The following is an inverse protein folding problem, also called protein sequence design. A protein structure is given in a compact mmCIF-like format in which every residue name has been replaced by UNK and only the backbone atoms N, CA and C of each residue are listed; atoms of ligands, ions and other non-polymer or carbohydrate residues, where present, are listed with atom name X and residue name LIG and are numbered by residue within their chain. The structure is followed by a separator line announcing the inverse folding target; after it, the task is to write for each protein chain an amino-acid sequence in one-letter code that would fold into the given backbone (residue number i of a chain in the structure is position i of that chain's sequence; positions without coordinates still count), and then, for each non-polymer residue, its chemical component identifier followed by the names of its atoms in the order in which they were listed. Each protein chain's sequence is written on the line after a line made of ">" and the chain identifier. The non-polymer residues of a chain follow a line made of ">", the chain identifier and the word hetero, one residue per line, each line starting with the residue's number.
data_IF_981258626822
#
_entry.id   IF_981258626822
#
_cell.length_a   1.000
_cell.length_b   1.000
_cell.length_c   1.000
_cell.angle_alpha   90.00
_cell.angle_beta   90.00
_cell.angle_gamma   90.00
#
_symmetry.space_group_name_H-M   'P 1'
#
loop_
_entity.id
_entity.type
_entity.pdbx_description
1 polymer ?
2 water ?
#
# COMPACT_ATOMS: atom_id res chain seq x y z
N UNK A 19 -5.38 -3.64 26.30
CA UNK A 19 -5.19 -4.06 24.91
C UNK A 19 -4.20 -3.16 24.19
N UNK A 20 -2.93 -3.56 24.23
CA UNK A 20 -1.91 -2.76 23.55
C UNK A 20 -2.12 -2.76 22.04
N UNK A 21 -2.61 -3.87 21.48
CA UNK A 21 -2.83 -3.94 20.05
C UNK A 21 -3.84 -2.91 19.56
N UNK A 22 -4.96 -2.76 20.28
CA UNK A 22 -5.96 -1.76 19.88
C UNK A 22 -5.41 -0.35 20.00
N UNK A 23 -4.69 -0.05 21.09
CA UNK A 23 -4.10 1.28 21.25
C UNK A 23 -3.08 1.56 20.16
N UNK A 24 -2.34 0.54 19.73
CA UNK A 24 -1.40 0.73 18.62
C UNK A 24 -2.15 1.02 17.32
N UNK A 25 -3.24 0.30 17.05
CA UNK A 25 -4.04 0.61 15.87
C UNK A 25 -4.54 2.05 15.90
N UNK A 26 -4.93 2.54 17.09
CA UNK A 26 -5.43 3.91 17.18
C UNK A 26 -4.31 4.92 17.04
N UNK A 27 -3.17 4.67 17.68
CA UNK A 27 -2.02 5.57 17.55
C UNK A 27 -1.54 5.64 16.12
N UNK A 28 -1.53 4.51 15.42
CA UNK A 28 -1.07 4.50 14.03
C UNK A 28 -2.03 5.28 13.14
N UNK A 29 -3.34 5.09 13.32
CA UNK A 29 -4.31 5.82 12.51
C UNK A 29 -4.22 7.32 12.78
N UNK A 30 -4.02 7.71 14.04
CA UNK A 30 -3.99 9.11 14.42
C UNK A 30 -2.67 9.81 14.09
N UNK A 31 -1.64 9.08 13.71
CA UNK A 31 -0.38 9.72 13.41
C UNK A 31 0.44 10.12 14.62
N UNK A 32 0.29 9.40 15.73
CA UNK A 32 0.99 9.73 16.98
C UNK A 32 2.30 8.95 17.06
N UNK A 33 3.37 9.58 16.58
CA UNK A 33 4.66 8.91 16.46
C UNK A 33 5.21 8.46 17.80
N UNK A 34 5.26 9.36 18.78
CA UNK A 34 5.81 9.00 20.08
C UNK A 34 5.00 7.88 20.72
N UNK A 35 3.67 7.94 20.61
CA UNK A 35 2.83 6.91 21.21
C UNK A 35 3.04 5.56 20.53
N UNK A 36 3.22 5.54 19.20
CA UNK A 36 3.50 4.27 18.51
C UNK A 36 4.80 3.66 19.04
N UNK A 37 5.84 4.47 19.21
CA UNK A 37 7.11 3.95 19.71
C UNK A 37 6.97 3.39 21.12
N UNK A 38 6.27 4.11 22.00
CA UNK A 38 6.08 3.67 23.38
C UNK A 38 5.26 2.40 23.45
N UNK A 39 4.22 2.28 22.62
CA UNK A 39 3.41 1.06 22.62
C UNK A 39 4.20 -0.13 22.11
N UNK A 40 5.03 0.09 21.08
CA UNK A 40 5.89 -0.99 20.60
C UNK A 40 6.88 -1.42 21.68
N UNK A 41 7.43 -0.45 22.42
CA UNK A 41 8.33 -0.80 23.52
C UNK A 41 7.59 -1.54 24.62
N UNK A 42 6.36 -1.12 24.94
CA UNK A 42 5.57 -1.78 25.97
C UNK A 42 5.15 -3.19 25.59
N UNK A 43 5.32 -3.60 24.34
CA UNK A 43 5.01 -4.94 23.91
C UNK A 43 3.81 -5.11 22.97
N UNK A 44 3.33 -4.04 22.34
CA UNK A 44 2.19 -4.17 21.44
C UNK A 44 2.54 -5.05 20.24
N UNK A 45 1.57 -5.87 19.82
CA UNK A 45 1.73 -6.72 18.64
C UNK A 45 1.84 -5.81 17.41
N UNK A 46 3.01 -5.82 16.76
CA UNK A 46 3.19 -4.95 15.60
C UNK A 46 2.22 -5.30 14.48
N UNK A 47 1.69 -6.52 14.45
CA UNK A 47 0.74 -6.96 13.43
C UNK A 47 -0.68 -7.07 13.96
N UNK A 48 -1.01 -6.34 15.03
CA UNK A 48 -2.38 -6.32 15.54
C UNK A 48 -3.36 -6.05 14.42
N UNK A 49 -4.51 -6.73 14.46
CA UNK A 49 -5.50 -6.62 13.40
C UNK A 49 -6.83 -6.15 13.96
N UNK A 50 -7.53 -5.30 13.22
CA UNK A 50 -8.92 -5.03 13.57
C UNK A 50 -9.82 -6.05 12.86
N UNK A 51 -11.13 -5.80 12.87
CA UNK A 51 -12.06 -6.83 12.42
C UNK A 51 -11.98 -7.06 10.91
N UNK A 52 -11.74 -6.00 10.12
CA UNK A 52 -11.54 -6.14 8.67
C UNK A 52 -10.08 -6.50 8.37
N UNK A 53 -9.32 -6.83 9.41
CA UNK A 53 -7.97 -7.35 9.26
C UNK A 53 -6.91 -6.33 8.90
N UNK A 54 -7.16 -5.03 9.06
CA UNK A 54 -6.10 -4.08 8.77
C UNK A 54 -5.19 -3.96 9.98
N UNK A 55 -3.90 -3.78 9.70
CA UNK A 55 -2.83 -3.69 10.69
C UNK A 55 -2.39 -2.24 10.87
N UNK A 56 -1.54 -1.96 11.87
CA UNK A 56 -1.02 -0.59 12.00
C UNK A 56 -0.28 -0.12 10.76
N UNK A 57 0.41 -1.01 10.06
CA UNK A 57 1.04 -0.63 8.80
C UNK A 57 0.00 -0.19 7.77
N UNK A 58 -1.12 -0.92 7.66
CA UNK A 58 -2.20 -0.49 6.77
C UNK A 58 -2.69 0.91 7.14
N UNK A 59 -2.91 1.15 8.43
CA UNK A 59 -3.51 2.42 8.82
C UNK A 59 -2.55 3.58 8.61
N UNK A 60 -1.26 3.36 8.88
CA UNK A 60 -0.29 4.42 8.66
C UNK A 60 -0.15 4.72 7.18
N UNK A 61 -0.20 3.68 6.34
CA UNK A 61 -0.19 3.89 4.90
C UNK A 61 -1.42 4.66 4.46
N UNK A 62 -2.58 4.29 5.00
CA UNK A 62 -3.84 4.94 4.65
C UNK A 62 -3.77 6.44 4.91
N UNK A 63 -3.28 6.81 6.09
CA UNK A 63 -3.28 8.19 6.54
C UNK A 63 -2.04 8.96 6.10
N UNK A 64 -1.11 8.30 5.41
CA UNK A 64 0.07 8.97 4.89
C UNK A 64 1.13 9.32 5.92
N UNK A 65 1.22 8.57 7.02
CA UNK A 65 2.15 8.84 8.12
C UNK A 65 3.48 8.13 7.87
N UNK A 66 4.38 8.78 7.13
CA UNK A 66 5.61 8.12 6.70
C UNK A 66 6.46 7.67 7.88
N UNK A 67 6.61 8.53 8.89
CA UNK A 67 7.52 8.21 9.98
C UNK A 67 7.01 7.01 10.76
N UNK A 68 5.69 6.90 10.92
CA UNK A 68 5.14 5.74 11.60
C UNK A 68 5.36 4.47 10.79
N UNK A 69 5.19 4.55 9.46
CA UNK A 69 5.47 3.38 8.62
C UNK A 69 6.90 2.90 8.84
N UNK A 70 7.85 3.83 8.89
CA UNK A 70 9.25 3.44 9.03
C UNK A 70 9.51 2.79 10.38
N UNK A 71 8.90 3.34 11.44
CA UNK A 71 9.01 2.75 12.78
C UNK A 71 8.38 1.36 12.82
N UNK A 72 7.24 1.18 12.16
CA UNK A 72 6.60 -0.13 12.14
C UNK A 72 7.46 -1.14 11.39
N UNK A 73 8.03 -0.73 10.26
CA UNK A 73 8.89 -1.62 9.49
C UNK A 73 10.13 -2.02 10.29
N UNK A 74 10.71 -1.08 11.04
CA UNK A 74 11.89 -1.45 11.82
C UNK A 74 11.52 -2.43 12.92
N UNK A 75 10.28 -2.37 13.41
CA UNK A 75 9.78 -3.30 14.41
C UNK A 75 9.30 -4.61 13.79
N UNK A 76 9.66 -4.87 12.53
CA UNK A 76 9.38 -6.14 11.84
C UNK A 76 7.90 -6.34 11.53
N UNK A 77 7.15 -5.27 11.31
CA UNK A 77 5.79 -5.41 10.82
C UNK A 77 5.81 -6.20 9.52
N UNK A 78 4.83 -7.08 9.35
CA UNK A 78 4.79 -7.87 8.12
C UNK A 78 4.32 -6.97 6.99
N UNK A 79 5.23 -6.68 6.06
CA UNK A 79 5.00 -5.70 5.01
C UNK A 79 3.96 -6.18 4.01
N UNK A 80 3.70 -7.50 3.96
CA UNK A 80 2.76 -8.06 2.99
C UNK A 80 1.50 -8.61 3.64
N UNK A 81 1.19 -8.18 4.86
CA UNK A 81 -0.05 -8.57 5.52
C UNK A 81 -1.23 -8.15 4.66
N UNK A 82 -2.24 -9.01 4.57
CA UNK A 82 -3.42 -8.75 3.77
C UNK A 82 -4.64 -8.61 4.67
N UNK A 83 -5.41 -7.55 4.43
CA UNK A 83 -6.70 -7.36 5.07
C UNK A 83 -7.74 -8.28 4.41
N UNK A 84 -8.99 -8.24 4.90
CA UNK A 84 -9.96 -9.20 4.40
C UNK A 84 -10.32 -8.93 2.95
N UNK A 85 -10.08 -7.72 2.46
CA UNK A 85 -10.26 -7.46 1.04
C UNK A 85 -9.07 -7.93 0.20
N UNK A 86 -8.04 -8.49 0.84
CA UNK A 86 -6.82 -8.89 0.15
C UNK A 86 -5.82 -7.79 -0.11
N UNK A 87 -6.03 -6.60 0.44
CA UNK A 87 -5.14 -5.47 0.16
C UNK A 87 -3.98 -5.46 1.13
N UNK A 88 -2.80 -5.16 0.61
CA UNK A 88 -1.58 -4.98 1.40
C UNK A 88 -1.36 -3.50 1.67
N UNK A 89 -0.45 -3.15 2.58
CA UNK A 89 -0.11 -1.73 2.75
C UNK A 89 0.35 -1.07 1.46
N UNK A 90 1.04 -1.80 0.57
CA UNK A 90 1.43 -1.19 -0.70
C UNK A 90 0.22 -0.82 -1.55
N UNK A 91 -0.81 -1.66 -1.57
CA UNK A 91 -2.07 -1.29 -2.24
C UNK A 91 -2.59 0.02 -1.69
N UNK A 92 -2.65 0.12 -0.37
CA UNK A 92 -3.19 1.31 0.28
C UNK A 92 -2.39 2.54 -0.11
N UNK A 93 -1.06 2.47 0.05
CA UNK A 93 -0.23 3.63 -0.24
C UNK A 93 -0.32 4.03 -1.71
N UNK A 94 -0.36 3.05 -2.61
CA UNK A 94 -0.44 3.37 -4.03
C UNK A 94 -1.77 4.04 -4.38
N UNK A 95 -2.87 3.52 -3.83
CA UNK A 95 -4.19 4.10 -4.07
C UNK A 95 -4.26 5.55 -3.60
N UNK A 96 -3.66 5.86 -2.45
CA UNK A 96 -3.84 7.16 -1.82
C UNK A 96 -2.74 8.17 -2.17
N UNK A 97 -1.84 7.84 -3.09
CA UNK A 97 -0.90 8.82 -3.59
C UNK A 97 0.34 9.06 -2.74
N UNK A 98 0.67 8.17 -1.80
CA UNK A 98 1.75 8.45 -0.85
C UNK A 98 3.05 7.88 -1.38
N UNK A 99 3.74 8.68 -2.20
CA UNK A 99 4.90 8.19 -2.95
C UNK A 99 6.03 7.75 -2.02
N UNK A 100 6.37 8.58 -1.02
CA UNK A 100 7.44 8.20 -0.12
C UNK A 100 7.13 6.90 0.63
N UNK A 101 5.87 6.66 0.96
CA UNK A 101 5.52 5.41 1.64
C UNK A 101 5.62 4.23 0.68
N UNK A 102 5.17 4.39 -0.57
CA UNK A 102 5.39 3.34 -1.58
C UNK A 102 6.86 2.97 -1.63
N UNK A 103 7.74 3.97 -1.65
CA UNK A 103 9.17 3.67 -1.78
C UNK A 103 9.71 2.92 -0.58
N UNK A 104 9.30 3.30 0.63
CA UNK A 104 9.84 2.66 1.81
C UNK A 104 9.29 1.24 1.95
N UNK A 105 8.03 1.04 1.57
CA UNK A 105 7.46 -0.30 1.60
C UNK A 105 8.18 -1.22 0.62
N UNK A 106 8.44 -0.74 -0.59
CA UNK A 106 9.20 -1.51 -1.56
C UNK A 106 10.59 -1.87 -1.04
N UNK A 107 11.29 -0.92 -0.42
CA UNK A 107 12.61 -1.22 0.13
C UNK A 107 12.56 -2.27 1.22
N UNK A 108 11.44 -2.37 1.94
CA UNK A 108 11.25 -3.36 2.99
C UNK A 108 10.84 -4.72 2.45
N UNK A 109 10.63 -4.84 1.15
CA UNK A 109 10.25 -6.09 0.54
C UNK A 109 8.79 -6.24 0.21
N UNK A 110 8.03 -5.14 0.11
CA UNK A 110 6.63 -5.27 -0.27
C UNK A 110 6.52 -5.94 -1.64
N UNK A 111 5.51 -6.79 -1.81
CA UNK A 111 5.30 -7.53 -3.05
C UNK A 111 4.64 -6.59 -4.07
N UNK A 112 5.41 -6.16 -5.08
CA UNK A 112 4.91 -5.18 -6.04
C UNK A 112 3.75 -5.73 -6.87
N UNK A 113 3.59 -7.05 -6.93
CA UNK A 113 2.56 -7.69 -7.75
C UNK A 113 1.49 -8.40 -6.93
N UNK A 114 1.38 -8.08 -5.63
CA UNK A 114 0.33 -8.67 -4.80
C UNK A 114 -1.05 -8.32 -5.34
N UNK A 115 -1.97 -9.28 -5.28
CA UNK A 115 -3.30 -9.13 -5.86
C UNK A 115 -4.35 -9.23 -4.76
N UNK A 116 -5.34 -8.35 -4.82
CA UNK A 116 -6.41 -8.38 -3.83
C UNK A 116 -7.55 -9.26 -4.35
N UNK A 117 -8.67 -9.26 -3.63
CA UNK A 117 -9.77 -10.16 -3.97
C UNK A 117 -10.44 -9.86 -5.31
N UNK A 118 -10.28 -8.66 -5.87
CA UNK A 118 -10.81 -8.39 -7.20
C UNK A 118 -9.73 -8.48 -8.28
N UNK A 119 -8.53 -8.92 -7.91
CA UNK A 119 -7.43 -9.08 -8.84
C UNK A 119 -6.59 -7.84 -9.07
N UNK A 120 -6.81 -6.76 -8.32
CA UNK A 120 -6.03 -5.53 -8.47
C UNK A 120 -4.64 -5.67 -7.85
N UNK A 121 -3.63 -5.24 -8.59
CA UNK A 121 -2.29 -5.02 -8.07
C UNK A 121 -2.14 -3.57 -7.63
N UNK A 122 -1.06 -3.24 -6.91
CA UNK A 122 -0.83 -1.82 -6.62
C UNK A 122 -0.77 -0.95 -7.87
N UNK A 123 -0.23 -1.49 -8.97
CA UNK A 123 -0.20 -0.72 -10.22
C UNK A 123 -1.61 -0.43 -10.74
N UNK A 124 -2.54 -1.39 -10.61
CA UNK A 124 -3.93 -1.10 -10.98
C UNK A 124 -4.44 0.13 -10.23
N UNK A 125 -4.15 0.20 -8.93
CA UNK A 125 -4.72 1.28 -8.12
C UNK A 125 -4.04 2.61 -8.42
N UNK A 126 -2.72 2.61 -8.56
CA UNK A 126 -2.05 3.86 -8.91
C UNK A 126 -2.51 4.36 -10.27
N UNK A 127 -2.74 3.45 -11.22
CA UNK A 127 -3.24 3.86 -12.53
C UNK A 127 -4.68 4.35 -12.45
N UNK A 128 -5.54 3.65 -11.71
CA UNK A 128 -6.94 4.05 -11.62
C UNK A 128 -7.09 5.42 -10.95
N UNK A 129 -6.26 5.72 -9.95
CA UNK A 129 -6.43 6.97 -9.22
C UNK A 129 -5.48 8.07 -9.69
N UNK A 130 -4.79 7.84 -10.80
CA UNK A 130 -4.06 8.90 -11.48
C UNK A 130 -2.78 9.36 -10.81
N UNK A 131 -2.02 8.43 -10.23
CA UNK A 131 -0.79 8.78 -9.53
C UNK A 131 0.39 8.40 -10.42
N UNK A 132 0.74 9.32 -11.33
CA UNK A 132 1.72 9.02 -12.38
C UNK A 132 3.10 8.73 -11.80
N UNK A 133 3.53 9.55 -10.84
CA UNK A 133 4.81 9.35 -10.17
C UNK A 133 4.90 7.96 -9.54
N UNK A 134 3.81 7.51 -8.91
CA UNK A 134 3.80 6.21 -8.28
C UNK A 134 3.81 5.12 -9.34
N UNK A 135 3.07 5.33 -10.43
CA UNK A 135 3.13 4.40 -11.56
C UNK A 135 4.59 4.19 -11.98
N UNK A 136 5.33 5.29 -12.14
CA UNK A 136 6.72 5.20 -12.58
C UNK A 136 7.59 4.45 -11.56
N UNK A 137 7.37 4.69 -10.26
CA UNK A 137 8.13 3.99 -9.23
C UNK A 137 7.82 2.50 -9.25
N UNK A 138 6.54 2.14 -9.39
CA UNK A 138 6.17 0.73 -9.39
C UNK A 138 6.78 0.02 -10.59
N UNK A 139 6.82 0.69 -11.75
CA UNK A 139 7.42 0.09 -12.93
C UNK A 139 8.91 -0.16 -12.73
N UNK A 140 9.61 0.80 -12.10
CA UNK A 140 11.02 0.62 -11.75
C UNK A 140 11.23 -0.53 -10.77
N UNK A 141 10.19 -0.92 -10.04
CA UNK A 141 10.25 -2.02 -9.09
C UNK A 141 9.78 -3.33 -9.69
N UNK A 142 9.58 -3.38 -11.00
CA UNK A 142 9.20 -4.62 -11.65
C UNK A 142 7.72 -4.92 -11.70
N UNK A 143 6.85 -3.93 -11.53
CA UNK A 143 5.41 -4.18 -11.61
C UNK A 143 5.05 -4.78 -12.96
N UNK A 144 4.10 -5.71 -12.96
CA UNK A 144 3.65 -6.36 -14.20
C UNK A 144 2.62 -5.48 -14.88
N UNK A 145 3.00 -4.84 -15.99
CA UNK A 145 2.06 -3.99 -16.73
C UNK A 145 0.93 -4.79 -17.34
N UNK A 146 1.14 -6.08 -17.60
CA UNK A 146 0.15 -6.92 -18.26
C UNK A 146 -0.73 -7.68 -17.28
N UNK A 147 -0.60 -7.40 -15.98
CA UNK A 147 -1.47 -8.01 -14.99
C UNK A 147 -2.93 -7.71 -15.30
N UNK A 148 -3.78 -8.73 -15.23
CA UNK A 148 -5.21 -8.56 -15.46
C UNK A 148 -5.97 -8.83 -14.17
N UNK A 149 -6.93 -7.96 -13.88
CA UNK A 149 -7.83 -8.16 -12.76
C UNK A 149 -8.82 -9.27 -13.09
N UNK A 150 -9.74 -9.52 -12.17
CA UNK A 150 -10.67 -10.63 -12.38
C UNK A 150 -11.68 -10.33 -13.48
N UNK A 151 -11.80 -9.08 -13.93
CA UNK A 151 -12.61 -8.73 -15.09
C UNK A 151 -11.82 -8.70 -16.39
N UNK A 152 -10.52 -9.01 -16.34
CA UNK A 152 -9.68 -9.02 -17.52
C UNK A 152 -8.93 -7.73 -17.79
N UNK A 153 -9.13 -6.71 -16.96
CA UNK A 153 -8.66 -5.35 -17.23
C UNK A 153 -7.23 -5.18 -16.72
N UNK A 154 -6.40 -4.52 -17.52
CA UNK A 154 -5.03 -4.20 -17.14
C UNK A 154 -4.98 -2.85 -16.44
N UNK A 155 -3.85 -2.49 -15.84
CA UNK A 155 -3.74 -1.12 -15.31
C UNK A 155 -3.95 -0.06 -16.38
N UNK A 156 -3.46 -0.28 -17.60
CA UNK A 156 -3.68 0.69 -18.67
C UNK A 156 -5.16 0.85 -18.96
N UNK A 157 -5.92 -0.26 -18.92
CA UNK A 157 -7.37 -0.18 -19.11
C UNK A 157 -8.03 0.68 -18.03
N UNK A 158 -7.58 0.55 -16.78
CA UNK A 158 -8.18 1.33 -15.71
C UNK A 158 -7.85 2.81 -15.85
N UNK A 159 -6.60 3.12 -16.19
CA UNK A 159 -6.21 4.51 -16.42
C UNK A 159 -7.07 5.14 -17.50
N UNK A 160 -7.22 4.45 -18.64
CA UNK A 160 -8.06 4.98 -19.72
C UNK A 160 -9.50 5.16 -19.26
N UNK A 161 -10.03 4.19 -18.51
CA UNK A 161 -11.42 4.27 -18.07
C UNK A 161 -11.66 5.46 -17.14
N UNK A 162 -10.67 5.81 -16.32
CA UNK A 162 -10.79 6.92 -15.38
C UNK A 162 -10.37 8.26 -15.97
N UNK A 163 -9.99 8.29 -17.24
CA UNK A 163 -9.63 9.53 -17.90
C UNK A 163 -8.18 9.93 -17.83
N UNK A 164 -7.29 9.05 -17.37
CA UNK A 164 -5.88 9.39 -17.17
C UNK A 164 -5.06 8.94 -18.37
N UNK A 165 -5.18 9.70 -19.46
CA UNK A 165 -4.59 9.28 -20.73
C UNK A 165 -3.07 9.30 -20.69
N UNK A 166 -2.47 10.24 -19.95
CA UNK A 166 -1.02 10.26 -19.84
C UNK A 166 -0.49 8.97 -19.23
N UNK A 167 -1.16 8.48 -18.18
CA UNK A 167 -0.74 7.23 -17.56
C UNK A 167 -0.95 6.06 -18.51
N UNK A 168 -2.10 6.03 -19.19
CA UNK A 168 -2.37 4.94 -20.12
C UNK A 168 -1.31 4.88 -21.21
N UNK A 169 -0.86 6.05 -21.68
CA UNK A 169 0.21 6.10 -22.67
C UNK A 169 1.52 5.55 -22.11
N UNK A 170 1.85 5.92 -20.87
CA UNK A 170 3.07 5.40 -20.25
C UNK A 170 2.99 3.89 -20.12
N UNK A 171 1.83 3.37 -19.73
CA UNK A 171 1.70 1.93 -19.52
C UNK A 171 1.68 1.17 -20.84
N UNK A 172 0.98 1.70 -21.85
CA UNK A 172 1.00 1.05 -23.16
C UNK A 172 2.39 1.12 -23.80
N UNK A 173 3.17 2.15 -23.48
CA UNK A 173 4.56 2.18 -23.94
C UNK A 173 5.38 1.07 -23.29
N UNK A 174 5.13 0.79 -22.00
CA UNK A 174 5.93 -0.18 -21.26
C UNK A 174 5.50 -1.62 -21.51
N UNK A 175 4.50 -1.85 -22.35
CA UNK A 175 3.98 -3.20 -22.59
C UNK A 175 4.95 -4.07 -23.39
#
# INVERSE_FOLDING_TARGET
>A
MRGSHHHHHHENLYFQGSDLGKKLLQAARAGQLDEVRELLKAGADVNAKDLIGVTPLHLAAFSGHLEIVEVLLKASADVNAKDVSGRTPLHVAAKHGHLEIVEVLLKAGADVNAKDLIGFTPLHLAAQFGHLEIVEVLLKAGADVNAQDKSGKTPADLAARAGHQDIAEVLQKAA
#
